data_IF_896951325613
#
_entry.id   IF_896951325613
#
_cell.length_a   1.000
_cell.length_b   1.000
_cell.length_c   1.000
_cell.angle_alpha   90.00
_cell.angle_beta   90.00
_cell.angle_gamma   90.00
#
_symmetry.space_group_name_H-M   'P 1'
#
loop_
_entity.id
_entity.type
_entity.pdbx_description
1 polymer ?
#
# COMPACT_ATOMS: atom_id res chain seq x y z
N UNK A 1 -15.76 -9.51 -16.27
CA UNK A 1 -15.04 -9.35 -16.76
C UNK A 1 -15.00 -8.20 -17.41
N UNK A 2 -13.56 -7.52 -16.92
CA UNK A 2 -13.13 -6.20 -17.11
C UNK A 2 -12.68 -5.86 -18.15
N UNK A 3 -13.20 -5.22 -18.62
CA UNK A 3 -12.68 -4.84 -19.98
C UNK A 3 -11.49 -4.34 -20.28
N UNK A 4 -10.47 -5.23 -20.88
CA UNK A 4 -9.42 -4.44 -20.84
C UNK A 4 -8.78 -3.14 -21.88
N UNK A 5 -8.92 -2.53 -21.45
CA UNK A 5 -8.28 -0.93 -21.88
C UNK A 5 -7.37 -1.44 -22.70
N UNK A 6 -7.04 -0.96 -23.46
CA UNK A 6 -5.60 -0.22 -24.41
C UNK A 6 -5.04 1.06 -25.07
N UNK A 7 -4.37 0.99 -24.83
CA UNK A 7 -3.82 2.77 -25.33
C UNK A 7 -3.68 2.59 -26.36
N UNK A 8 -4.55 3.45 -27.12
CA UNK A 8 -4.94 3.58 -28.72
C UNK A 8 -4.16 4.37 -29.37
N UNK A 9 -2.68 5.10 -28.98
CA UNK A 9 -1.68 5.76 -29.27
C UNK A 9 -0.73 4.87 -29.27
N UNK A 10 0.45 4.99 -30.21
CA UNK A 10 1.65 3.66 -30.47
C UNK A 10 2.43 5.01 -29.43
N UNK A 11 3.14 3.75 -28.56
CA UNK A 11 4.48 4.64 -27.92
C UNK A 11 5.32 5.39 -28.45
N UNK A 12 5.93 4.80 -29.94
CA UNK A 12 6.97 5.39 -30.91
C UNK A 12 6.54 6.41 -31.35
N UNK A 13 6.70 7.70 -32.05
CA UNK A 13 6.00 8.17 -33.10
C UNK A 13 7.26 7.12 -34.35
N UNK A 14 6.94 7.80 -35.68
CA UNK A 14 7.56 6.96 -36.76
C UNK A 14 9.44 7.05 -37.27
N UNK A 15 9.79 7.98 -36.31
CA UNK A 15 11.18 8.51 -35.79
C UNK A 15 11.65 8.00 -34.63
N UNK A 16 11.30 7.24 -34.13
CA UNK A 16 11.55 6.73 -32.82
C UNK A 16 11.19 7.00 -31.66
N UNK A 17 10.82 8.41 -31.78
CA UNK A 17 10.72 9.25 -30.33
C UNK A 17 9.70 8.81 -29.62
N UNK A 18 9.29 9.17 -28.17
CA UNK A 18 8.31 9.16 -27.66
C UNK A 18 6.98 9.97 -27.70
N UNK A 19 5.46 9.24 -28.52
CA UNK A 19 4.79 10.05 -28.80
C UNK A 19 4.19 10.84 -27.56
N UNK A 20 4.03 11.67 -27.29
CA UNK A 20 3.18 12.90 -26.48
C UNK A 20 1.95 12.37 -26.60
N UNK A 21 1.18 12.21 -27.17
CA UNK A 21 -0.12 11.23 -27.19
C UNK A 21 -0.40 10.61 -26.39
N UNK A 22 0.34 8.94 -26.63
CA UNK A 22 0.48 8.43 -25.66
C UNK A 22 0.93 7.94 -24.18
N UNK A 23 1.29 9.49 -24.44
CA UNK A 23 1.78 9.60 -22.39
C UNK A 23 0.79 10.46 -21.85
N UNK A 24 0.00 11.28 -22.97
CA UNK A 24 -1.08 11.55 -22.13
C UNK A 24 -1.98 11.07 -21.94
N UNK A 25 -2.36 9.85 -22.72
CA UNK A 25 -3.40 8.96 -22.95
C UNK A 25 -3.12 8.23 -21.73
N UNK A 26 -1.76 7.65 -21.39
CA UNK A 26 -1.53 6.70 -20.36
C UNK A 26 -1.87 7.76 -18.79
N UNK A 27 -1.33 8.97 -18.87
CA UNK A 27 -1.56 9.86 -17.86
C UNK A 27 -2.82 9.77 -17.50
N UNK A 28 -3.76 10.53 -18.35
CA UNK A 28 -5.28 9.78 -18.16
C UNK A 28 -5.74 8.77 -17.44
N UNK A 29 -5.38 7.46 -18.14
CA UNK A 29 -6.11 6.55 -17.71
C UNK A 29 -5.05 6.34 -15.81
N UNK A 30 -4.09 6.77 -15.74
CA UNK A 30 -3.78 7.00 -14.13
C UNK A 30 -4.41 7.54 -13.34
N UNK A 31 -4.71 8.75 -13.85
CA UNK A 31 -5.57 9.42 -12.85
C UNK A 31 -7.02 9.37 -13.22
N UNK A 32 -7.40 8.77 -13.97
CA UNK A 32 -9.08 8.13 -13.76
C UNK A 32 -8.45 6.62 -13.57
N UNK A 33 -8.13 6.52 -12.74
CA UNK A 33 -7.96 4.77 -12.20
C UNK A 33 -8.67 5.31 -10.90
N UNK A 34 -9.90 4.10 -10.77
CA UNK A 34 -10.90 3.98 -9.43
C UNK A 34 -10.10 3.37 -8.19
N UNK A 35 -10.13 4.15 -6.79
CA UNK A 35 -9.32 3.41 -5.86
C UNK A 35 -9.52 2.14 -6.04
N UNK A 36 -8.30 2.02 -5.03
CA UNK A 36 -7.82 0.15 -5.07
C UNK A 36 -9.03 -0.33 -4.25
N UNK A 37 -10.13 0.01 -3.41
CA UNK A 37 -10.70 -0.62 -2.87
C UNK A 37 -12.29 -1.13 -3.54
N UNK A 38 -12.07 0.18 -4.66
CA UNK A 38 -13.73 -0.23 -5.98
C UNK A 38 -13.36 -1.17 -6.79
N UNK A 39 -11.72 -0.42 -7.29
CA UNK A 39 -11.44 -1.55 -8.42
C UNK A 39 -11.26 -3.05 -8.56
N UNK A 40 -10.72 -3.65 -6.83
CA UNK A 40 -10.79 -4.75 -6.14
C UNK A 40 -11.58 -5.51 -5.16
N UNK A 41 -12.63 -4.93 -5.48
CA UNK A 41 -14.26 -5.26 -4.82
C UNK A 41 -14.67 -6.36 -5.16
N UNK A 42 -14.19 -6.89 -6.83
CA UNK A 42 -15.10 -8.25 -7.25
C UNK A 42 -13.76 -9.27 -7.13
N UNK A 43 -12.87 -9.08 -6.43
CA UNK A 43 -11.73 -9.73 -6.41
C UNK A 43 -12.03 -10.62 -5.38
N UNK A 44 -12.05 -11.80 -5.46
CA UNK A 44 -12.35 -12.98 -4.31
C UNK A 44 -11.20 -12.54 -2.89
N UNK A 45 -10.11 -12.79 -3.37
CA UNK A 45 -8.90 -12.11 -2.42
C UNK A 45 -8.73 -11.53 -1.54
N UNK A 46 -9.42 -10.23 -2.62
CA UNK A 46 -9.55 -8.69 -2.04
C UNK A 46 -10.53 -8.22 -1.00
N UNK A 47 -12.02 -8.99 -1.22
CA UNK A 47 -12.94 -8.86 -0.63
C UNK A 47 -13.27 -9.55 0.12
N UNK A 48 -12.64 -11.02 0.43
CA UNK A 48 -12.34 -11.59 1.64
C UNK A 48 -12.28 -11.76 2.95
N UNK A 49 -13.06 -11.69 3.77
CA UNK A 49 -12.65 -10.88 5.53
C UNK A 49 -12.05 -11.74 6.27
N UNK A 50 -10.98 -11.52 6.99
CA UNK A 50 -9.79 -12.17 7.44
C UNK A 50 -9.92 -11.33 9.01
N UNK A 51 -9.30 -11.94 9.94
CA UNK A 51 -9.00 -11.31 11.16
C UNK A 51 -7.45 -10.62 10.75
N UNK A 52 -7.33 -9.23 10.92
CA UNK A 52 -6.09 -8.40 11.11
C UNK A 52 -6.19 -7.51 12.33
N UNK A 53 -5.08 -7.42 12.71
CA UNK A 53 -4.34 -6.34 13.55
C UNK A 53 -4.03 -5.46 13.46
N UNK A 54 -4.71 -4.09 14.19
CA UNK A 54 -4.44 -2.57 14.16
C UNK A 54 -3.14 -2.41 13.73
N UNK A 55 -1.98 -2.77 14.44
CA UNK A 55 -0.36 -2.83 14.45
C UNK A 55 0.31 -3.59 13.32
N UNK A 56 -0.81 -4.27 12.61
CA UNK A 56 -0.29 -4.70 11.06
C UNK A 56 -0.28 -3.35 10.27
N UNK A 57 -1.41 -2.01 10.13
CA UNK A 57 -1.97 -1.40 9.31
C UNK A 57 -1.16 -0.30 9.63
N UNK A 58 -0.51 -0.11 11.34
CA UNK A 58 0.00 1.45 11.12
C UNK A 58 1.75 0.93 11.36
N UNK A 59 2.23 -0.56 11.50
CA UNK A 59 3.66 -1.21 11.36
C UNK A 59 3.66 -1.22 9.76
N UNK A 60 2.16 -1.49 8.91
CA UNK A 60 2.56 -1.66 7.48
C UNK A 60 2.53 -0.03 6.72
N UNK A 61 2.11 0.75 6.97
CA UNK A 61 2.49 2.40 7.01
C UNK A 61 3.77 2.86 7.25
N UNK A 62 4.01 2.64 8.42
CA UNK A 62 5.52 3.18 9.13
C UNK A 62 6.35 2.44 7.89
N UNK A 63 6.37 1.12 7.73
CA UNK A 63 7.36 0.59 6.68
C UNK A 63 7.50 1.08 5.35
N UNK A 64 6.34 0.88 4.70
CA UNK A 64 6.30 1.48 3.37
C UNK A 64 6.35 3.13 2.80
N UNK A 65 5.84 3.74 4.04
CA UNK A 65 6.39 5.61 4.16
C UNK A 65 7.81 5.55 4.00
N UNK A 66 8.61 4.57 4.91
CA UNK A 66 9.72 4.83 4.64
C UNK A 66 10.64 4.12 3.50
N UNK A 67 10.43 3.29 3.24
CA UNK A 67 11.09 2.69 1.55
C UNK A 67 9.94 3.49 0.25
N UNK A 68 9.11 4.05 -0.01
CA UNK A 68 9.05 5.36 -0.69
C UNK A 68 10.15 6.35 -0.26
N UNK A 69 10.22 7.00 1.15
CA UNK A 69 11.22 7.79 1.03
C UNK A 69 12.52 7.58 0.88
N UNK A 70 12.89 6.46 0.90
CA UNK A 70 14.52 5.61 0.63
C UNK A 70 14.21 5.81 -0.96
N UNK A 71 13.55 5.98 -2.23
CA UNK A 71 13.47 5.59 -3.03
C UNK A 71 13.61 7.66 -3.46
N UNK A 72 13.49 8.35 -2.69
CA UNK A 72 13.20 9.72 -3.18
C UNK A 72 14.58 10.60 -3.85
N UNK A 73 14.62 11.40 -4.37
CA UNK A 73 16.12 12.19 -4.31
C UNK A 73 16.54 12.44 -2.70
N UNK A 74 15.77 12.66 -2.32
CA UNK A 74 16.67 13.16 -0.43
C UNK A 74 17.39 11.65 -0.31
N UNK A 75 16.37 10.57 -0.70
CA UNK A 75 16.84 9.04 0.21
C UNK A 75 18.20 8.83 -0.41
N UNK A 76 17.82 8.97 -1.88
CA UNK A 76 19.38 9.11 -2.74
C UNK A 76 20.70 9.40 -2.46
N UNK A 77 20.27 10.50 -1.98
CA UNK A 77 21.02 11.42 -1.20
C UNK A 77 22.13 11.04 -0.11
N UNK A 78 21.35 10.04 0.75
CA UNK A 78 21.34 10.21 1.77
C UNK A 78 22.61 8.38 1.83
N UNK A 79 23.68 8.94 2.94
CA UNK A 79 24.56 8.16 2.97
C UNK A 79 24.10 7.17 4.13
N UNK A 80 23.89 6.00 3.65
CA UNK A 80 23.52 5.22 4.65
C UNK A 80 24.77 4.36 5.41
N UNK A 81 25.20 4.70 4.60
CA UNK A 81 27.13 3.70 5.41
C UNK A 81 27.47 5.80 7.02
N UNK A 82 26.45 5.73 6.93
CA UNK A 82 27.27 7.30 7.88
C UNK A 82 25.79 7.59 9.00
N UNK A 83 24.80 7.60 8.48
CA UNK A 83 23.91 7.93 9.52
C UNK A 83 22.37 7.35 9.50
N UNK A 84 21.68 7.63 10.45
CA UNK A 84 20.65 6.62 10.74
C UNK A 84 19.28 6.34 9.55
N UNK A 85 18.77 5.70 9.03
CA UNK A 85 17.52 5.19 8.30
C UNK A 85 17.06 6.60 7.93
N UNK A 86 16.72 7.67 6.78
CA UNK A 86 16.44 8.68 6.41
C UNK A 86 15.02 8.76 6.90
N UNK A 87 14.01 8.87 7.78
CA UNK A 87 12.89 8.94 8.37
C UNK A 87 11.90 10.18 7.94
N UNK A 88 10.87 9.61 7.34
CA UNK A 88 9.56 11.02 7.41
C UNK A 88 9.49 11.95 8.62
N UNK A 89 9.75 13.41 8.23
CA UNK A 89 9.72 14.48 9.31
C UNK A 89 8.34 13.69 9.60
N UNK A 90 7.84 13.87 11.43
CA UNK A 90 7.21 13.71 11.93
C UNK A 90 6.13 12.24 11.70
N UNK A 91 7.25 11.74 10.81
CA UNK A 91 6.29 9.92 10.88
C UNK A 91 5.34 9.54 12.22
N UNK A 92 6.16 9.40 13.43
CA UNK A 92 5.58 9.34 14.36
C UNK A 92 3.99 10.04 15.16
N UNK A 93 3.68 11.81 14.15
CA UNK A 93 2.89 11.62 14.68
C UNK A 93 1.52 11.49 13.33
N UNK A 94 1.98 10.75 12.33
CA UNK A 94 1.10 10.29 11.36
C UNK A 94 0.86 9.24 11.89
N UNK A 95 1.43 8.05 12.29
CA UNK A 95 1.05 6.80 12.77
C UNK A 95 0.36 7.02 14.36
N UNK A 96 0.61 7.79 14.34
CA UNK A 96 -0.05 8.08 16.21
C UNK A 96 -1.51 8.78 15.63
N UNK A 97 -1.48 9.93 15.10
CA UNK A 97 -2.89 10.06 14.05
C UNK A 97 -3.66 8.68 13.96
N UNK A 98 -3.26 8.16 13.03
CA UNK A 98 -3.69 6.74 12.18
C UNK A 98 -4.04 6.13 13.57
N UNK A 99 -3.23 5.47 14.57
CA UNK A 99 -3.40 4.79 15.49
C UNK A 99 -4.80 5.12 16.51
N UNK A 100 -4.98 6.73 16.56
CA UNK A 100 -6.07 6.88 16.91
C UNK A 100 -7.25 6.90 16.52
N UNK A 101 -7.32 7.14 15.10
CA UNK A 101 -8.27 7.17 14.34
C UNK A 101 -8.81 5.74 14.12
N UNK A 102 -7.82 4.41 14.01
CA UNK A 102 -8.35 3.50 13.94
C UNK A 102 -8.72 2.22 14.74
N UNK A 103 -7.79 2.45 15.94
CA UNK A 103 -8.12 1.75 17.46
C UNK A 103 -9.27 1.46 17.61
N UNK A 104 -10.04 2.29 18.10
CA UNK A 104 -11.29 2.39 18.54
C UNK A 104 -12.11 1.39 17.87
N UNK A 105 -11.75 1.22 16.36
CA UNK A 105 -12.43 0.07 15.57
C UNK A 105 -12.43 -1.10 15.79
N UNK A 106 -11.37 -1.52 16.82
CA UNK A 106 -11.06 -2.47 16.54
C UNK A 106 -11.14 -3.43 18.11
N UNK A 107 -11.20 -4.65 18.09
CA UNK A 107 -11.79 -5.31 19.85
C UNK A 107 -10.55 -4.45 20.57
N UNK A 108 -10.96 -5.25 21.75
CA UNK A 108 -9.76 -5.23 23.45
C UNK A 108 -8.09 -5.74 22.65
N UNK A 109 -8.72 -6.96 22.33
CA UNK A 109 -7.18 -7.64 21.41
C UNK A 109 -6.25 -6.71 20.30
N UNK A 110 -7.18 -5.80 20.13
CA UNK A 110 -6.79 -5.15 18.56
C UNK A 110 -6.90 -5.69 17.15
N UNK A 111 -7.67 -6.55 16.81
CA UNK A 111 -8.44 -7.19 16.36
C UNK A 111 -9.84 -7.09 15.40
N UNK A 112 -10.03 -7.11 13.97
CA UNK A 112 -11.25 -7.11 13.35
C UNK A 112 -11.06 -7.75 12.26
N UNK A 113 -12.54 -8.31 11.91
CA UNK A 113 -12.42 -9.21 10.69
C UNK A 113 -12.43 -7.89 9.31
N UNK A 114 -11.92 -8.09 8.41
CA UNK A 114 -11.49 -6.73 7.42
C UNK A 114 -10.78 -7.97 6.37
N UNK A 115 -11.78 -7.29 5.29
CA UNK A 115 -10.76 -7.49 3.81
C UNK A 115 -9.78 -6.76 3.43
N UNK A 116 -9.44 -6.81 2.52
CA UNK A 116 -8.46 -5.80 2.12
C UNK A 116 -8.74 -4.26 1.00
N UNK A 117 -9.72 -4.94 0.45
CA UNK A 117 -10.66 -3.84 0.19
C UNK A 117 -11.23 -2.56 1.18
N UNK A 118 -11.52 -3.13 2.41
CA UNK A 118 -12.16 -2.55 3.92
C UNK A 118 -10.77 -2.00 4.57
N UNK A 119 -9.72 -2.89 4.43
CA UNK A 119 -8.34 -1.98 4.79
C UNK A 119 -8.19 -0.58 4.39
N UNK A 120 -7.83 -0.98 2.89
CA UNK A 120 -7.23 0.19 2.16
C UNK A 120 -8.47 1.19 2.02
N UNK A 121 -9.86 1.09 1.97
CA UNK A 121 -10.77 2.11 2.06
C UNK A 121 -10.56 3.00 3.32
N UNK A 122 -10.28 2.26 4.72
CA UNK A 122 -10.17 2.75 5.67
C UNK A 122 -9.28 3.43 5.59
N UNK A 123 -8.05 3.36 5.51
CA UNK A 123 -6.83 4.13 5.55
C UNK A 123 -7.08 5.04 4.30
N UNK A 124 -7.37 4.77 3.08
CA UNK A 124 -7.81 5.65 2.30
C UNK A 124 -9.04 7.19 3.34
N UNK A 125 -9.69 6.93 3.80
CA UNK A 125 -10.62 8.12 4.30
C UNK A 125 -10.22 8.59 5.60
N UNK A 126 -8.91 7.80 6.21
CA UNK A 126 -8.33 8.61 7.40
C UNK A 126 -7.13 9.44 6.70
N UNK A 127 -6.27 9.12 6.08
CA UNK A 127 -4.89 9.85 5.52
C UNK A 127 -5.40 10.86 4.17
N UNK A 128 -6.20 10.65 3.30
CA UNK A 128 -6.57 11.62 2.28
C UNK A 128 -6.30 13.05 2.45
N UNK A 129 -7.24 13.54 3.78
CA UNK A 129 -7.07 14.69 4.05
C UNK A 129 -6.26 15.06 5.21
N UNK A 130 -5.35 13.90 5.72
CA UNK A 130 -4.42 14.44 6.74
C UNK A 130 -3.60 15.36 6.58
N UNK A 131 -3.61 16.32 7.22
CA UNK A 131 -2.84 17.52 6.60
C UNK A 131 -1.20 17.29 6.61
N UNK A 132 -0.52 16.28 8.09
CA UNK A 132 0.55 16.00 8.32
C UNK A 132 1.11 14.97 7.24
N UNK A 133 -0.01 14.55 6.68
CA UNK A 133 0.72 13.53 5.46
C UNK A 133 0.95 14.05 4.30
N UNK A 134 -0.01 15.30 3.77
CA UNK A 134 0.12 16.01 2.70
C UNK A 134 1.48 17.26 2.88
N UNK A 135 1.66 17.42 3.90
CA UNK A 135 3.18 18.06 4.30
C UNK A 135 4.10 17.26 3.93
N UNK A 136 4.38 15.92 3.79
CA UNK A 136 5.49 15.31 2.96
C UNK A 136 5.57 15.31 1.83
N UNK A 137 4.64 16.04 1.34
CA UNK A 137 4.26 15.98 -0.64
C UNK A 137 4.84 17.47 -0.91
N UNK A 138 6.15 17.53 0.00
CA UNK A 138 6.35 19.43 -0.74
C UNK A 138 7.93 18.72 -1.06
N UNK A 139 8.52 20.19 -2.05
CA UNK A 139 9.91 19.67 -2.59
C UNK A 139 11.07 19.84 -0.98
N UNK A 140 10.57 20.76 -0.24
CA UNK A 140 11.59 20.74 0.54
C UNK A 140 11.84 19.11 1.72
N UNK A 141 10.10 18.28 1.71
CA UNK A 141 10.87 17.44 2.58
C UNK A 141 11.37 15.97 1.65
N UNK A 142 10.24 15.71 0.29
CA UNK A 142 10.93 14.63 -0.47
C UNK A 142 11.41 15.29 -1.71
N UNK A 143 11.97 16.13 -2.36
CA UNK A 143 12.61 16.56 -3.22
C UNK A 143 11.87 16.68 -4.03
N UNK A 144 12.20 16.66 -5.72
CA UNK A 144 11.60 16.43 -6.80
C UNK A 144 9.96 14.87 -6.66
N UNK A 145 10.33 14.45 -5.34
CA UNK A 145 9.94 13.04 -5.72
C UNK A 145 8.35 13.35 -4.87
N UNK A 146 7.79 12.17 -5.17
CA UNK A 146 6.40 12.68 -4.54
C UNK A 146 6.07 11.02 -3.87
N UNK A 147 5.14 11.19 -2.45
CA UNK A 147 4.75 9.97 -2.00
C UNK A 147 3.32 9.69 -2.38
N UNK A 148 2.87 8.79 -3.15
CA UNK A 148 1.84 8.37 -3.94
C UNK A 148 0.99 7.39 -2.59
N UNK A 149 -0.03 8.14 -1.66
CA UNK A 149 -1.02 7.74 -1.25
C UNK A 149 -2.03 6.55 -1.69
N UNK A 150 -2.01 6.04 -2.71
CA UNK A 150 -2.43 5.15 -3.73
C UNK A 150 -1.72 4.00 -3.34
N UNK A 151 -0.63 4.38 -4.02
CA UNK A 151 0.51 3.16 -4.16
C UNK A 151 1.26 2.86 -2.37
N UNK A 152 0.84 3.56 -1.60
CA UNK A 152 0.99 3.34 -0.20
C UNK A 152 0.34 2.43 0.30
N UNK A 153 -0.80 2.59 0.41
CA UNK A 153 -1.81 1.81 0.76
C UNK A 153 -1.91 0.75 -0.01
N UNK A 154 -1.86 0.84 -1.41
CA UNK A 154 -2.19 -0.96 -1.92
C UNK A 154 -0.64 -1.85 -1.59
N UNK A 155 0.54 -1.26 -1.55
CA UNK A 155 1.63 -2.07 -0.82
C UNK A 155 0.79 -2.56 0.73
N UNK A 156 0.54 -1.75 1.73
CA UNK A 156 0.12 -2.42 2.58
C UNK A 156 -0.44 -3.35 2.84
N UNK A 157 -1.67 -3.70 1.75
CA UNK A 157 -3.09 -4.60 1.19
C UNK A 157 -1.84 -5.30 1.03
N UNK A 158 -0.92 -5.52 -0.02
CA UNK A 158 -0.18 -6.25 -0.85
C UNK A 158 1.04 -7.02 0.71
N UNK A 159 1.31 -6.84 1.36
CA UNK A 159 2.24 -7.27 2.70
C UNK A 159 1.05 -8.10 3.59
N UNK A 160 -0.29 -7.82 4.15
CA UNK A 160 -1.18 -7.94 4.81
C UNK A 160 -1.53 -9.57 4.20
N UNK A 161 -2.03 -9.34 2.46
CA UNK A 161 -2.02 -10.22 1.73
C UNK A 161 -1.19 -11.62 1.96
N UNK A 162 0.28 -10.96 1.40
CA UNK A 162 1.23 -12.37 1.50
C UNK A 162 1.54 -12.66 2.95
N UNK A 163 1.33 -12.01 3.78
CA UNK A 163 1.32 -12.81 5.24
C UNK A 163 0.49 -13.67 5.63
N UNK A 164 -1.32 -13.31 5.09
CA UNK A 164 -2.04 -14.35 5.30
C UNK A 164 -1.73 -15.44 4.65
N UNK A 165 -1.14 -15.51 3.29
CA UNK A 165 -1.19 -16.58 2.49
C UNK A 165 -0.16 -17.42 2.94
N UNK A 166 0.99 -17.00 3.59
CA UNK A 166 2.21 -17.78 4.48
C UNK A 166 1.27 -18.36 5.72
N UNK A 167 0.68 -18.11 5.57
CA UNK A 167 0.23 -18.12 7.55
C UNK A 167 -0.57 -19.59 7.31
N UNK A 168 -1.64 -19.29 6.01
CA UNK A 168 -2.60 -20.46 5.36
C UNK A 168 -1.97 -21.20 5.02
N UNK A 169 -0.69 -21.70 4.06
CA UNK A 169 0.46 -22.61 3.60
C UNK A 169 0.69 -22.85 4.84
N UNK A 170 1.52 -22.07 5.61
CA UNK A 170 2.04 -23.36 7.39
C UNK A 170 0.82 -23.93 8.39
N UNK A 171 -0.11 -23.54 8.01
CA UNK A 171 -1.49 -23.86 8.52
C UNK A 171 -1.53 -25.58 8.14
N UNK A 172 -2.10 -25.12 6.30
CA UNK A 172 -1.87 -26.77 5.78
C UNK A 172 -1.00 -26.95 6.19
N UNK A 173 0.35 -26.96 6.13
CA UNK A 173 1.34 -27.82 6.20
C UNK A 173 1.53 -28.76 7.64
N UNK A 174 0.93 -27.66 8.62
CA UNK A 174 0.79 -27.93 10.32
C UNK A 174 -0.49 -29.11 10.23
N UNK A 175 -1.84 -29.06 9.51
CA UNK A 175 -2.60 -30.11 9.38
C UNK A 175 -2.28 -31.37 8.81
N UNK A 176 -1.54 -31.43 7.75
CA UNK A 176 -0.71 -32.50 7.71
C UNK A 176 0.07 -33.18 8.37
N UNK A 177 0.95 -33.03 8.52
CA UNK A 177 1.66 -33.19 9.66
C UNK A 177 1.16 -33.64 11.07
N UNK A 178 0.24 -33.41 11.53
CA UNK A 178 -0.60 -33.29 12.98
C UNK A 178 -1.71 -34.76 12.28
N UNK A 179 -2.08 -34.75 10.75
CA UNK A 179 -3.04 -35.86 10.41
C UNK A 179 -2.21 -37.33 10.36
N UNK A 180 -0.82 -37.29 9.86
CA UNK A 180 0.07 -37.98 9.36
C UNK A 180 0.51 -38.75 10.77
N UNK A 181 1.17 -38.03 11.75
CA UNK A 181 1.15 -38.45 13.16
C UNK A 181 0.27 -38.99 14.28
N UNK A 182 -1.31 -39.15 13.73
CA UNK A 182 -2.13 -39.17 14.65
C UNK A 182 -2.75 -40.01 14.07
N UNK A 183 -2.63 -40.43 13.27
CA UNK A 183 -3.02 -41.72 12.16
C UNK A 183 -3.11 -42.95 11.70
N UNK A 184 -1.38 -43.29 12.69
CA UNK A 184 -0.72 -44.60 12.68
C UNK A 184 -0.66 -44.90 14.37
#
# INVERSE_FOLDING_TARGET
>A
MDEIEFLTQPLLTEEGFINEACMNELAAAINNMPETYERLSNNQEWSEKRWTHYRDLTGGLAYWAVHQFAGSDVGKNYNQDKNPPYFAPGLENVIGYLSACIRPQFNDCGFKEMSLCDVNKMLWEVLRDCEIFKSWNTEEVCGKAWLDLSALLHNICLTIRNDRRKNDAFDAEFEKQWTEKNSG
#
